data_IF_454450180404
#
_entry.id   IF_454450180404
#
_cell.length_a   1.000
_cell.length_b   1.000
_cell.length_c   1.000
_cell.angle_alpha   90.00
_cell.angle_beta   90.00
_cell.angle_gamma   90.00
#
_symmetry.space_group_name_H-M   'P 1'
#
loop_
_entity.id
_entity.type
_entity.pdbx_description
1 polymer ?
#
# COMPACT_ATOMS: atom_id res chain seq x y z
N UNK A 1 11.30 0.15 -69.29
CA UNK A 1 9.27 0.26 -68.92
C UNK A 1 9.48 -0.64 -67.99
N UNK A 2 10.06 -0.99 -66.85
CA UNK A 2 9.72 -2.16 -66.30
C UNK A 2 9.60 -1.78 -64.50
N UNK A 3 8.95 -1.96 -63.88
CA UNK A 3 9.04 -2.14 -62.18
C UNK A 3 8.60 -1.10 -61.91
N UNK A 4 7.18 -0.44 -62.20
CA UNK A 4 6.44 0.57 -61.38
C UNK A 4 5.52 -0.30 -60.14
N UNK A 5 4.88 -1.63 -60.83
CA UNK A 5 3.80 -2.31 -59.60
C UNK A 5 4.23 -2.77 -58.97
N UNK A 6 5.37 -3.40 -58.83
CA UNK A 6 6.08 -4.47 -57.90
C UNK A 6 6.03 -3.59 -56.34
N UNK A 7 6.96 -2.19 -56.80
CA UNK A 7 6.72 -1.39 -55.43
C UNK A 7 6.22 -0.83 -54.81
N UNK A 8 4.70 -0.76 -55.14
CA UNK A 8 2.95 -0.59 -54.64
C UNK A 8 2.59 -1.45 -53.91
N UNK A 9 2.76 -2.93 -54.23
CA UNK A 9 2.19 -4.09 -53.17
C UNK A 9 3.07 -4.43 -52.11
N UNK A 10 4.89 -3.99 -52.01
CA UNK A 10 5.09 -4.60 -50.62
C UNK A 10 4.69 -2.91 -50.22
N UNK A 11 4.51 -1.84 -50.31
CA UNK A 11 4.35 -0.90 -49.45
C UNK A 11 2.66 -1.06 -48.51
N UNK A 12 1.58 -1.67 -49.35
CA UNK A 12 0.49 -2.01 -48.61
C UNK A 12 0.83 -3.14 -47.52
N UNK A 13 1.89 -4.24 -47.97
CA UNK A 13 2.10 -5.27 -47.02
C UNK A 13 2.64 -4.38 -45.51
N UNK A 14 3.21 -3.99 -45.88
CA UNK A 14 4.29 -3.19 -44.33
C UNK A 14 3.09 -2.80 -44.03
N UNK A 15 2.29 -1.31 -44.38
CA UNK A 15 1.43 -0.73 -43.34
C UNK A 15 0.25 -1.41 -42.25
N UNK A 16 0.00 -2.74 -43.01
CA UNK A 16 -0.68 -3.50 -42.42
C UNK A 16 -0.54 -4.14 -41.38
N UNK A 17 0.76 -4.70 -41.16
CA UNK A 17 1.45 -5.88 -40.29
C UNK A 17 1.79 -4.39 -39.11
N UNK A 18 2.41 -3.21 -39.27
CA UNK A 18 1.99 -2.01 -38.29
C UNK A 18 1.18 -2.08 -37.14
N UNK A 19 -0.33 -2.11 -38.44
CA UNK A 19 -2.02 -1.98 -37.35
C UNK A 19 -1.95 -2.96 -37.04
N UNK A 20 -1.60 -4.24 -36.93
CA UNK A 20 -1.72 -5.22 -35.84
C UNK A 20 -1.08 -5.56 -34.74
N UNK A 21 -0.22 -4.65 -35.00
CA UNK A 21 1.20 -4.64 -33.93
C UNK A 21 0.52 -3.80 -32.59
N UNK A 22 -0.36 -2.71 -33.04
CA UNK A 22 -0.63 -1.63 -32.15
C UNK A 22 -1.74 -1.83 -31.64
N UNK A 23 -2.66 -3.22 -31.48
CA UNK A 23 -3.61 -3.58 -30.57
C UNK A 23 -3.09 -4.44 -29.46
N UNK A 24 -2.63 -4.58 -29.30
CA UNK A 24 -2.29 -5.75 -27.83
C UNK A 24 -1.53 -4.95 -27.21
N UNK A 25 -2.02 -4.21 -26.05
CA UNK A 25 -1.83 -3.51 -25.29
C UNK A 25 -2.47 -2.88 -24.69
N UNK A 26 -4.32 -2.73 -24.59
CA UNK A 26 -4.85 -2.48 -22.94
C UNK A 26 -4.47 -3.63 -21.82
N UNK A 27 -3.45 -3.43 -21.41
CA UNK A 27 -2.68 -4.20 -19.99
C UNK A 27 -3.81 -4.34 -19.34
N UNK A 28 -5.09 -4.77 -18.96
CA UNK A 28 -6.06 -4.08 -17.78
C UNK A 28 -4.80 -3.78 -16.44
N UNK A 29 -4.89 -2.81 -15.62
CA UNK A 29 -4.27 -2.71 -14.90
C UNK A 29 -5.13 -3.45 -13.99
N UNK A 30 -4.45 -4.13 -12.74
CA UNK A 30 -4.79 -4.79 -11.50
C UNK A 30 -5.28 -4.18 -10.85
N UNK A 31 -6.78 -4.37 -10.45
CA UNK A 31 -7.57 -3.56 -9.36
C UNK A 31 -7.90 -4.32 -8.81
N UNK A 32 -7.66 -3.59 -7.40
CA UNK A 32 -7.69 -3.80 -6.06
C UNK A 32 -9.17 -4.89 -5.75
N UNK A 33 -9.17 -5.96 -6.23
CA UNK A 33 -10.83 -6.57 -6.33
C UNK A 33 -10.95 -7.46 -5.06
N UNK A 34 -12.06 -8.11 -4.36
CA UNK A 34 -12.28 -9.34 -3.88
C UNK A 34 -11.32 -10.56 -3.72
N UNK A 35 -11.20 -10.99 -2.62
CA UNK A 35 -9.86 -12.43 -2.92
C UNK A 35 -10.76 -13.22 -4.13
N UNK A 36 -9.57 -13.52 -5.04
CA UNK A 36 -10.39 -14.62 -5.92
C UNK A 36 -10.14 -15.63 -5.51
N UNK A 37 -11.43 -16.90 -5.83
CA UNK A 37 -11.41 -18.07 -5.43
C UNK A 37 -10.57 -19.12 -5.52
N UNK A 38 -9.70 -19.22 -6.44
CA UNK A 38 -8.52 -19.58 -6.39
C UNK A 38 -6.99 -19.24 -5.25
N UNK A 39 -7.29 -18.27 -4.78
CA UNK A 39 -6.39 -17.69 -3.79
C UNK A 39 -6.56 -18.14 -2.49
N UNK A 40 -8.20 -18.50 -2.51
CA UNK A 40 -9.00 -18.83 -1.10
C UNK A 40 -8.92 -20.40 -1.38
N UNK A 41 -8.90 -20.59 -2.34
CA UNK A 41 -8.64 -22.59 -2.45
C UNK A 41 -7.35 -23.06 -2.07
N UNK A 42 -6.26 -22.44 -2.84
CA UNK A 42 -4.83 -22.67 -2.55
C UNK A 42 -4.60 -22.64 -0.83
N UNK A 43 -5.44 -21.10 -0.17
CA UNK A 43 -5.03 -21.34 0.72
C UNK A 43 -3.83 -19.80 1.32
N UNK A 44 -3.69 -19.32 2.00
CA UNK A 44 -2.19 -17.93 2.81
C UNK A 44 -1.08 -18.71 3.05
N UNK A 45 -0.03 -18.49 3.03
CA UNK A 45 1.40 -18.59 4.58
C UNK A 45 2.06 -17.81 4.52
N UNK A 46 2.06 -17.49 5.71
CA UNK A 46 3.13 -16.11 6.29
C UNK A 46 4.27 -16.36 5.61
N UNK A 47 4.79 -15.46 5.35
CA UNK A 47 6.65 -15.00 5.28
C UNK A 47 7.13 -13.51 5.86
N UNK A 48 8.13 -14.29 6.51
CA UNK A 48 8.91 -13.55 6.96
C UNK A 48 9.91 -12.64 6.03
N UNK A 49 9.32 -12.12 5.12
CA UNK A 49 9.91 -11.15 3.81
C UNK A 49 9.74 -9.70 4.01
N UNK A 50 9.99 -9.08 3.31
CA UNK A 50 9.32 -7.80 2.55
C UNK A 50 8.51 -8.16 0.73
N UNK A 51 7.61 -7.48 0.68
CA UNK A 51 7.09 -7.44 -0.69
C UNK A 51 8.14 -7.31 -1.74
N UNK A 52 7.79 -7.94 -2.73
CA UNK A 52 8.93 -7.61 -4.00
C UNK A 52 8.74 -5.86 -4.18
N UNK A 53 7.08 -5.11 -3.96
CA UNK A 53 6.91 -3.73 -4.75
C UNK A 53 7.00 -3.47 -3.08
N UNK A 54 7.48 -2.29 -2.64
CA UNK A 54 7.22 -1.32 -1.56
C UNK A 54 7.29 -0.13 -2.42
N UNK A 55 6.66 0.87 -1.33
CA UNK A 55 6.63 2.43 -1.91
C UNK A 55 7.63 3.08 -2.08
N UNK A 56 7.61 3.71 -3.09
CA UNK A 56 8.87 4.63 -3.76
C UNK A 56 9.60 4.99 -2.74
N UNK A 57 10.92 4.72 -2.40
CA UNK A 57 11.94 5.73 -1.45
C UNK A 57 11.77 5.16 -0.24
N UNK A 58 10.84 4.37 0.02
CA UNK A 58 10.77 3.29 1.64
C UNK A 58 12.16 3.19 1.96
N UNK A 59 12.49 2.53 3.22
CA UNK A 59 13.74 2.21 3.89
C UNK A 59 13.31 1.32 4.55
N UNK A 60 13.45 -0.08 4.65
CA UNK A 60 13.50 -1.23 5.96
C UNK A 60 13.95 -1.07 6.70
N UNK A 61 13.90 -0.92 8.23
CA UNK A 61 14.30 -1.20 9.80
C UNK A 61 13.82 -2.13 10.07
N UNK A 62 15.33 -2.68 9.89
CA UNK A 62 15.99 -4.00 10.37
C UNK A 62 15.08 -5.18 9.22
N UNK A 63 15.59 -6.44 9.85
CA UNK A 63 15.11 -7.63 9.54
C UNK A 63 13.51 -7.50 10.54
N UNK A 64 12.83 -6.60 11.09
CA UNK A 64 11.25 -6.73 12.17
C UNK A 64 9.97 -6.21 10.85
N UNK A 65 10.15 -6.15 9.03
CA UNK A 65 9.54 -6.02 8.42
C UNK A 65 8.62 -4.74 8.94
N UNK A 66 9.44 -3.89 10.05
CA UNK A 66 8.88 -2.19 9.82
C UNK A 66 9.57 -1.08 8.59
N UNK A 67 8.88 -0.69 8.16
CA UNK A 67 9.23 -0.41 6.87
C UNK A 67 9.29 1.26 6.97
N UNK A 68 10.22 2.43 6.63
CA UNK A 68 10.08 3.91 6.65
C UNK A 68 9.62 4.34 5.39
N UNK A 69 8.23 5.33 5.41
CA UNK A 69 8.07 5.60 4.67
C UNK A 69 8.25 7.17 4.58
N UNK A 70 9.32 8.05 3.90
CA UNK A 70 10.04 8.95 3.90
C UNK A 70 8.11 10.44 3.18
N UNK A 71 8.54 11.13 3.83
CA UNK A 71 7.77 12.58 2.98
C UNK A 71 8.49 12.70 1.53
N UNK A 72 7.88 12.86 0.02
CA UNK A 72 8.07 13.22 -0.48
C UNK A 72 8.81 14.76 -0.73
N UNK A 73 10.08 14.77 -0.61
CA UNK A 73 10.43 16.28 -0.19
C UNK A 73 9.95 17.29 -1.63
N UNK A 74 9.52 18.25 -1.24
CA UNK A 74 9.80 19.10 -2.52
C UNK A 74 11.01 20.16 -2.83
N UNK A 75 12.26 19.10 -2.28
CA UNK A 75 13.71 19.73 -2.52
C UNK A 75 14.16 19.55 -3.80
N UNK A 76 13.26 18.50 -4.54
CA UNK A 76 13.97 17.86 -5.85
C UNK A 76 13.22 18.84 -6.54
N UNK A 77 12.10 20.07 -6.61
CA UNK A 77 11.56 20.87 -7.44
C UNK A 77 12.58 22.15 -7.55
N UNK A 78 13.03 22.46 -6.29
CA UNK A 78 13.96 23.70 -5.97
C UNK A 78 14.98 23.78 -6.73
N UNK A 79 15.96 22.65 -6.72
CA UNK A 79 16.91 22.34 -7.21
C UNK A 79 17.17 21.89 -8.81
N UNK A 80 17.43 22.51 -9.77
CA UNK A 80 17.77 22.44 -10.87
C UNK A 80 18.87 21.24 -11.39
N UNK A 81 19.26 20.50 -10.58
CA UNK A 81 19.99 19.51 -10.32
C UNK A 81 19.43 17.88 -10.06
N UNK A 82 18.90 17.30 -10.70
CA UNK A 82 18.63 16.28 -10.24
C UNK A 82 19.12 15.19 -9.42
N UNK A 83 20.43 14.94 -9.83
CA UNK A 83 21.07 13.94 -9.27
C UNK A 83 21.29 14.40 -8.62
N UNK A 84 21.84 15.65 -7.95
CA UNK A 84 22.33 16.22 -6.28
C UNK A 84 21.42 16.19 -5.43
N UNK A 85 20.23 16.24 -5.45
CA UNK A 85 18.80 16.36 -4.27
C UNK A 85 18.46 14.69 -4.26
N UNK A 86 18.39 14.14 -5.29
CA UNK A 86 18.52 12.41 -4.86
C UNK A 86 19.18 11.79 -4.19
N UNK A 87 20.54 12.56 -3.87
CA UNK A 87 21.85 12.02 -3.47
C UNK A 87 21.84 12.65 -2.03
N UNK A 88 21.27 14.05 -1.47
CA UNK A 88 21.20 14.13 -0.43
C UNK A 88 20.04 13.33 0.60
N UNK A 89 18.87 13.46 -0.11
CA UNK A 89 17.42 13.21 0.16
C UNK A 89 17.60 11.15 0.54
N UNK A 90 18.59 10.58 -0.37
CA UNK A 90 18.65 8.91 0.06
C UNK A 90 19.35 8.78 1.03
N UNK A 91 20.78 9.78 1.09
CA UNK A 91 21.36 10.24 2.74
C UNK A 91 20.45 10.33 3.58
N UNK A 92 19.95 11.49 3.80
CA UNK A 92 19.07 11.56 5.08
C UNK A 92 18.30 10.40 5.12
N UNK A 93 17.25 9.91 4.37
CA UNK A 93 16.55 8.94 4.93
C UNK A 93 17.10 7.43 5.16
N UNK A 94 18.64 7.39 4.85
CA UNK A 94 19.21 6.89 5.31
C UNK A 94 19.59 6.46 6.51
N UNK A 95 20.02 7.34 6.72
CA UNK A 95 20.81 8.13 8.48
C UNK A 95 19.40 7.86 9.50
N UNK A 96 18.15 8.24 8.39
CA UNK A 96 17.14 8.27 10.27
C UNK A 96 17.14 7.08 9.92
N UNK A 97 16.70 6.11 9.12
CA UNK A 97 16.41 4.53 9.33
C UNK A 97 17.37 3.82 9.91
N UNK A 98 18.72 4.33 9.86
CA UNK A 98 19.42 3.63 10.65
C UNK A 98 19.15 4.18 11.81
N UNK A 99 19.20 5.20 12.21
CA UNK A 99 18.46 5.18 13.92
C UNK A 99 17.79 4.84 14.24
N UNK A 100 16.42 4.40 13.80
CA UNK A 100 15.76 3.97 14.29
C UNK A 100 15.44 2.38 13.71
N UNK A 101 16.42 1.99 13.17
CA UNK A 101 16.50 0.43 13.48
C UNK A 101 16.87 -0.10 14.61
N UNK A 102 17.83 0.64 15.32
CA UNK A 102 18.24 0.27 16.67
C UNK A 102 17.54 0.46 18.02
N UNK A 103 16.21 1.35 17.41
CA UNK A 103 15.49 2.10 18.74
C UNK A 103 14.34 0.90 18.45
N UNK A 104 13.69 0.39 17.27
CA UNK A 104 12.82 -0.39 17.00
C UNK A 104 13.02 -1.76 16.81
N UNK A 105 13.92 -2.18 16.97
CA UNK A 105 13.93 -3.71 16.57
C UNK A 105 13.58 -4.65 17.77
N UNK A 106 13.30 -4.18 18.79
CA UNK A 106 12.23 -5.34 19.39
C UNK A 106 10.89 -5.35 19.31
N UNK A 107 10.28 -4.60 18.46
CA UNK A 107 8.92 -4.90 17.55
C UNK A 107 9.30 -5.64 16.44
N UNK A 108 8.89 -7.08 16.54
CA UNK A 108 9.20 -7.98 15.75
C UNK A 108 7.17 -8.17 14.48
N UNK A 109 7.34 -7.55 13.80
CA UNK A 109 5.83 -7.29 12.87
C UNK A 109 5.36 -8.45 12.74
N UNK A 110 5.97 -9.25 12.46
CA UNK A 110 6.33 -10.96 11.93
C UNK A 110 5.76 -11.53 12.69
N UNK A 111 6.00 -11.32 13.82
CA UNK A 111 5.90 -12.22 15.45
C UNK A 111 4.13 -11.95 15.87
N UNK A 112 4.06 -10.86 15.34
CA UNK A 112 2.98 -10.31 16.34
C UNK A 112 1.86 -10.61 15.38
N UNK A 113 1.97 -10.57 14.01
CA UNK A 113 1.04 -10.93 13.00
C UNK A 113 0.78 -12.72 12.86
N UNK A 114 1.77 -13.59 12.76
CA UNK A 114 2.11 -14.82 13.50
C UNK A 114 1.20 -15.47 14.37
N UNK A 115 1.39 -14.45 15.39
CA UNK A 115 0.27 -14.73 16.79
C UNK A 115 -0.87 -14.19 16.81
N UNK A 116 -1.26 -13.44 16.20
CA UNK A 116 -2.80 -13.22 15.60
C UNK A 116 -3.40 -14.20 14.49
N UNK A 117 -2.57 -14.20 14.02
CA UNK A 117 -3.39 -15.15 12.65
C UNK A 117 -3.64 -17.00 13.38
N UNK A 118 -2.42 -17.20 14.20
CA UNK A 118 -2.51 -18.29 14.67
C UNK A 118 -4.44 -19.20 14.94
N UNK A 119 -4.56 -20.13 13.97
CA UNK A 119 -5.43 -20.74 13.83
C UNK A 119 -6.58 -20.45 12.87
N UNK A 120 -5.81 -19.27 12.34
CA UNK A 120 -6.96 -18.75 11.38
C UNK A 120 -6.98 -19.66 10.02
N UNK A 121 -8.33 -20.16 9.28
CA UNK A 121 -8.78 -20.55 8.51
C UNK A 121 -8.27 -19.82 7.16
N UNK A 122 -7.54 -19.29 6.46
CA UNK A 122 -7.31 -18.63 5.45
C UNK A 122 -5.53 -18.75 5.53
N UNK A 123 -4.71 -19.33 6.47
CA UNK A 123 -3.65 -19.92 6.83
C UNK A 123 -3.93 -21.72 6.68
N UNK A 124 -3.41 -22.13 5.55
CA UNK A 124 -3.18 -23.18 5.54
C UNK A 124 -1.99 -23.54 5.63
N UNK A 125 -1.73 -24.36 7.28
CA UNK A 125 -0.57 -24.79 7.84
C UNK A 125 0.30 -26.06 6.40
N UNK A 126 1.36 -25.92 5.98
CA UNK A 126 2.49 -26.92 4.96
C UNK A 126 1.63 -27.19 3.61
N UNK A 127 0.43 -27.15 3.30
CA UNK A 127 -0.43 -26.74 2.34
C UNK A 127 -1.03 -25.05 1.46
N UNK A 128 -0.64 -23.87 2.07
CA UNK A 128 -0.76 -22.65 1.43
C UNK A 128 0.49 -22.36 0.85
N UNK A 129 0.10 -21.69 -0.59
CA UNK A 129 0.99 -21.63 -1.32
C UNK A 129 1.43 -20.22 -1.75
N UNK A 130 -0.27 -19.15 -1.61
CA UNK A 130 0.03 -17.81 -1.70
C UNK A 130 0.76 -17.02 -0.97
N UNK A 131 1.63 -16.58 -1.02
CA UNK A 131 2.55 -15.84 0.07
C UNK A 131 1.76 -14.60 0.39
N UNK A 132 1.66 -14.13 1.93
CA UNK A 132 1.28 -13.41 2.77
C UNK A 132 3.09 -12.53 3.72
N UNK A 133 2.60 -11.35 3.04
CA UNK A 133 3.21 -10.43 3.63
C UNK A 133 3.03 -9.25 4.81
N UNK A 134 3.11 -9.49 5.75
CA UNK A 134 2.73 -8.67 7.11
C UNK A 134 4.13 -7.64 6.71
N UNK A 135 3.37 -6.38 7.05
CA UNK A 135 4.44 -5.22 7.37
C UNK A 135 3.93 -4.22 7.64
N UNK A 136 4.53 -3.27 8.37
CA UNK A 136 4.08 -1.92 9.02
C UNK A 136 4.87 -0.97 8.48
N UNK A 137 3.95 0.29 7.73
CA UNK A 137 4.68 1.30 7.49
C UNK A 137 4.53 2.40 8.44
N UNK A 138 5.86 3.05 8.98
CA UNK A 138 5.80 4.45 9.06
C UNK A 138 5.60 5.28 8.47
N UNK A 139 4.77 6.00 8.18
CA UNK A 139 4.83 6.95 6.90
C UNK A 139 4.87 8.27 7.39
N UNK A 140 5.68 8.63 7.01
CA UNK A 140 6.08 10.50 7.84
C UNK A 140 4.87 11.27 6.84
N UNK A 141 4.05 12.27 7.37
CA UNK A 141 3.13 13.34 7.13
C UNK A 141 3.42 14.55 7.28
N UNK A 142 3.10 15.68 6.24
CA UNK A 142 3.07 16.73 5.90
C UNK A 142 2.93 17.92 7.60
N UNK A 143 2.31 17.29 8.16
CA UNK A 143 2.35 17.79 9.61
C UNK A 143 3.23 17.00 10.49
N UNK A 144 4.26 16.89 10.54
CA UNK A 144 5.33 16.66 11.06
C UNK A 144 5.14 15.35 12.26
N UNK A 145 4.35 14.60 11.83
CA UNK A 145 3.73 13.10 12.50
C UNK A 145 3.83 12.29 11.57
N UNK A 146 4.17 10.91 12.22
CA UNK A 146 3.96 9.92 11.74
C UNK A 146 3.15 9.02 12.29
N UNK A 147 2.43 8.42 10.94
CA UNK A 147 1.33 7.75 10.73
C UNK A 147 1.33 6.00 10.37
N UNK A 148 1.18 5.08 11.22
CA UNK A 148 1.21 3.96 11.37
C UNK A 148 0.25 3.39 10.75
N UNK A 149 0.84 2.16 10.02
CA UNK A 149 -0.38 0.94 8.90
C UNK A 149 0.67 0.10 9.23
N UNK A 150 -0.72 -1.67 9.33
CA UNK A 150 -0.40 -2.24 9.55
C UNK A 150 -0.66 -2.93 8.05
N UNK A 151 0.16 -3.32 7.22
CA UNK A 151 -0.38 -4.06 5.95
C UNK A 151 0.00 -5.57 5.77
N UNK A 152 -0.93 -6.42 5.27
CA UNK A 152 -0.63 -7.70 4.38
C UNK A 152 -1.18 -7.32 3.87
N UNK A 153 -0.02 -8.29 2.38
CA UNK A 153 0.48 -7.89 1.28
C UNK A 153 0.15 -9.44 0.91
N UNK A 154 -0.81 -9.42 -0.17
CA UNK A 154 -0.77 -11.06 -0.68
C UNK A 154 -0.40 -10.56 -2.43
N UNK A 155 0.69 -11.72 -2.80
CA UNK A 155 0.77 -12.08 -4.18
C UNK A 155 0.53 -13.56 -4.76
N UNK A 156 -0.56 -13.46 -6.09
CA UNK A 156 -0.51 -14.28 -6.20
C UNK A 156 -0.39 -13.99 -8.24
N UNK A 157 0.78 -13.61 -8.48
CA UNK A 157 1.17 -13.42 -10.08
C UNK A 157 0.55 -12.96 -10.71
N UNK A 158 -1.10 -13.44 -10.97
CA UNK A 158 -2.19 -13.12 -11.67
C UNK A 158 -2.87 -11.41 -10.68
N UNK A 159 -3.04 -11.86 -9.57
CA UNK A 159 -3.84 -11.00 -8.92
C UNK A 159 -2.96 -10.34 -7.02
N UNK A 160 -2.88 -9.43 -6.59
CA UNK A 160 -2.30 -8.47 -5.84
C UNK A 160 -3.58 -8.21 -4.64
N UNK A 161 -3.42 -8.46 -3.68
CA UNK A 161 -4.70 -8.21 -1.98
C UNK A 161 -3.35 -7.16 -1.56
N UNK A 162 -4.30 -6.36 -0.87
CA UNK A 162 -3.58 -5.37 0.40
C UNK A 162 -4.70 -4.93 0.76
N UNK A 163 -4.69 -4.96 2.45
CA UNK A 163 -5.15 -5.40 3.29
C UNK A 163 -4.62 -4.20 4.62
N UNK A 164 -4.69 -3.30 4.92
CA UNK A 164 -4.24 -2.06 5.91
C UNK A 164 -5.10 -1.81 6.77
N UNK A 165 -4.49 -1.75 7.56
CA UNK A 165 -5.24 -1.16 9.67
C UNK A 165 -4.65 -0.25 9.67
N UNK A 166 -5.26 1.00 9.55
CA UNK A 166 -4.74 2.34 10.25
C UNK A 166 -4.70 2.50 11.41
N UNK A 167 -3.56 2.70 12.24
CA UNK A 167 -3.26 2.66 13.75
C UNK A 167 -3.85 3.94 14.20
N UNK A 168 -4.52 4.04 15.36
CA UNK A 168 -5.26 5.16 16.20
C UNK A 168 -4.07 6.45 16.05
N UNK A 169 -2.97 6.45 16.66
CA UNK A 169 -2.01 6.85 17.02
C UNK A 169 -1.33 7.57 16.48
N UNK A 170 -1.11 8.89 16.04
CA UNK A 170 -0.69 10.15 15.47
C UNK A 170 0.92 10.17 15.87
N UNK A 171 1.98 9.96 15.99
CA UNK A 171 3.78 9.45 16.29
C UNK A 171 3.97 10.97 16.18
N UNK A 172 3.96 12.44 17.16
CA UNK A 172 5.20 13.59 16.54
C UNK A 172 6.75 13.00 16.01
N UNK A 173 7.21 13.52 15.07
CA UNK A 173 8.56 13.12 14.48
C UNK A 173 9.70 12.80 16.25
N UNK A 174 9.41 13.45 16.90
CA UNK A 174 10.53 14.03 17.95
C UNK A 174 10.38 12.85 18.85
N UNK A 175 9.12 12.26 18.67
CA UNK A 175 8.51 11.07 19.89
C UNK A 175 9.37 9.66 19.30
N UNK A 176 8.82 9.48 17.92
CA UNK A 176 9.39 8.37 17.36
C UNK A 176 10.88 8.44 17.03
N UNK A 177 11.37 9.59 17.28
CA UNK A 177 12.76 9.62 16.75
C UNK A 177 13.98 9.50 18.54
N UNK A 178 13.13 9.52 19.75
CA UNK A 178 13.41 9.46 20.43
C UNK A 178 13.43 7.85 21.35
N UNK A 179 12.25 6.84 20.32
CA UNK A 179 12.37 5.76 20.82
C UNK A 179 12.10 5.48 22.01
N UNK A 180 11.74 6.01 22.87
CA UNK A 180 11.01 6.07 24.04
C UNK A 180 10.37 4.54 24.12
N UNK A 181 10.71 3.92 25.43
CA UNK A 181 9.77 2.77 25.92
C UNK A 181 8.35 2.71 25.75
N UNK A 182 7.68 3.88 26.76
CA UNK A 182 6.04 4.41 26.43
C UNK A 182 5.96 4.00 24.97
N UNK A 183 6.36 5.55 24.08
CA UNK A 183 6.16 4.91 22.57
C UNK A 183 6.42 3.73 22.25
N UNK A 184 7.42 3.12 22.45
CA UNK A 184 7.05 1.52 21.83
C UNK A 184 6.25 0.34 21.97
N UNK A 185 6.14 0.49 23.75
CA UNK A 185 4.36 0.11 24.30
C UNK A 185 3.60 0.43 23.92
N UNK A 186 3.10 1.58 23.28
CA UNK A 186 2.05 2.08 22.47
C UNK A 186 1.65 1.45 21.23
N UNK A 187 3.25 1.31 20.36
CA UNK A 187 2.91 0.85 18.78
C UNK A 187 2.84 -0.39 19.21
N UNK A 188 3.24 -1.23 20.05
CA UNK A 188 3.31 -2.75 20.11
C UNK A 188 1.80 -3.17 20.41
N UNK A 189 1.42 -2.52 21.34
CA UNK A 189 -0.22 -2.79 21.81
C UNK A 189 -1.09 -2.49 20.32
N UNK A 190 -1.19 -1.27 19.52
CA UNK A 190 -1.67 -1.22 18.73
C UNK A 190 -1.84 -1.67 17.28
N UNK A 191 -0.09 -2.42 17.41
CA UNK A 191 -0.20 -3.05 15.76
C UNK A 191 -0.54 -4.89 16.41
N UNK A 192 -0.69 -5.17 17.85
CA UNK A 192 -1.01 -6.39 18.25
C UNK A 192 -2.57 -6.45 17.42
N UNK A 193 -3.59 -5.13 18.04
CA UNK A 193 -5.06 -4.71 17.67
C UNK A 193 -5.25 -4.91 16.17
N UNK A 194 -4.06 -4.34 15.57
CA UNK A 194 -4.43 -4.17 14.10
C UNK A 194 -4.09 -5.36 13.60
N UNK A 195 -3.34 -5.90 13.98
CA UNK A 195 -3.31 -7.56 13.68
C UNK A 195 -4.49 -8.31 13.77
N UNK A 196 -5.00 -8.49 14.61
CA UNK A 196 -6.40 -9.02 15.01
C UNK A 196 -7.22 -8.49 13.99
N UNK A 197 -7.98 -6.89 13.64
CA UNK A 197 -8.19 -6.58 12.88
C UNK A 197 -8.20 -7.14 11.40
N UNK A 198 -6.60 -7.20 11.22
CA UNK A 198 -6.17 -7.50 9.28
C UNK A 198 -5.93 -9.18 9.71
N UNK A 199 -6.21 -10.07 10.65
CA UNK A 199 -6.98 -11.14 10.60
C UNK A 199 -8.18 -11.21 10.09
N UNK A 200 -9.22 -10.59 10.64
CA UNK A 200 -10.66 -10.60 10.26
C UNK A 200 -11.00 -10.21 9.09
N UNK A 201 -10.07 -8.97 8.39
CA UNK A 201 -10.61 -8.49 7.03
C UNK A 201 -10.73 -9.68 6.29
N UNK A 202 -9.12 -10.28 6.27
CA UNK A 202 -8.78 -11.57 5.60
C UNK A 202 -9.49 -12.82 5.68
N UNK A 203 -10.27 -13.12 6.62
CA UNK A 203 -10.92 -14.30 7.05
C UNK A 203 -12.32 -13.85 6.28
N UNK A 204 -13.04 -12.56 6.44
CA UNK A 204 -13.79 -12.20 5.46
C UNK A 204 -14.05 -12.21 4.18
N UNK A 205 -12.94 -11.69 3.74
CA UNK A 205 -13.02 -11.43 2.38
C UNK A 205 -12.62 -13.02 1.81
N UNK A 206 -12.00 -13.95 2.49
CA UNK A 206 -12.08 -14.94 1.83
C UNK A 206 -13.36 -15.76 2.57
N UNK A 207 -13.99 -15.48 2.70
CA UNK A 207 -14.99 -16.25 3.72
C UNK A 207 -16.00 -15.72 2.75
N UNK A 208 -15.88 -14.68 1.81
CA UNK A 208 -16.91 -13.50 0.82
C UNK A 208 -18.06 -13.23 1.68
N UNK A 209 -17.41 -12.88 2.74
CA UNK A 209 -18.61 -11.75 3.56
C UNK A 209 -18.18 -10.44 3.93
N UNK A 210 -17.14 -9.99 3.09
CA UNK A 210 -16.53 -8.49 3.46
C UNK A 210 -17.63 -7.92 2.57
N UNK A 211 -18.18 -8.79 1.55
CA UNK A 211 -19.67 -7.79 0.59
C UNK A 211 -19.14 -7.14 -0.61
N UNK A 212 -20.25 -6.99 -1.20
CA UNK A 212 -20.35 -5.88 -1.95
C UNK A 212 -20.45 -4.00 -1.25
N UNK A 213 -20.17 -3.44 -2.46
CA UNK A 213 -20.03 -2.28 -1.78
C UNK A 213 -21.28 -1.72 -1.30
N UNK A 214 -21.75 -0.83 -0.38
CA UNK A 214 -23.16 -0.07 0.50
C UNK A 214 -23.24 0.67 -0.34
N UNK A 215 -22.38 1.44 -0.81
CA UNK A 215 -22.52 2.46 -1.35
C UNK A 215 -21.14 2.93 -1.99
N UNK A 216 -20.50 4.22 -3.12
CA UNK A 216 -19.26 4.65 -2.93
C UNK A 216 -19.04 6.15 -2.65
N UNK A 217 -17.96 6.76 -2.26
CA UNK A 217 -17.68 8.19 -1.62
C UNK A 217 -16.41 8.24 -2.05
N UNK A 218 -16.42 9.99 -1.70
CA UNK A 218 -15.01 10.26 -1.95
C UNK A 218 -14.51 10.53 -0.32
N UNK A 219 -13.43 10.02 0.02
CA UNK A 219 -12.95 10.14 1.58
C UNK A 219 -11.47 10.66 1.33
N UNK A 220 -11.87 11.76 2.37
CA UNK A 220 -10.68 12.46 2.85
C UNK A 220 -10.00 12.06 3.71
N UNK A 221 -8.75 11.93 3.98
CA UNK A 221 -7.74 11.08 5.06
C UNK A 221 -6.28 11.35 5.40
N UNK A 222 -5.54 11.70 5.88
CA UNK A 222 -4.61 12.00 5.78
C UNK A 222 -3.25 10.67 6.31
N UNK A 223 -4.36 9.62 7.04
CA UNK A 223 -3.69 7.62 7.45
C UNK A 223 -3.89 7.46 5.40
N UNK A 224 -4.63 7.70 4.50
CA UNK A 224 -5.13 6.92 3.09
C UNK A 224 -3.78 8.02 2.94
N UNK A 225 -3.71 9.29 2.53
CA UNK A 225 -2.84 9.80 1.82
C UNK A 225 -2.04 11.23 2.20
N UNK A 226 -1.01 10.73 2.63
CA UNK A 226 -0.05 11.29 3.65
C UNK A 226 0.90 12.09 3.20
N UNK A 227 1.07 11.75 2.06
CA UNK A 227 2.15 12.00 1.24
C UNK A 227 1.94 14.03 0.25
N UNK A 228 2.95 14.57 0.34
CA UNK A 228 3.07 15.85 -0.49
C UNK A 228 2.72 15.43 -2.12
N UNK A 229 1.90 15.60 -2.75
CA UNK A 229 2.00 16.09 -3.68
C UNK A 229 2.40 17.31 -4.70
N UNK A 230 3.94 17.20 -5.02
CA UNK A 230 4.97 18.18 -5.12
C UNK A 230 4.88 19.36 -4.37
N UNK A 231 4.28 19.16 -2.78
CA UNK A 231 4.64 20.43 -2.18
C UNK A 231 3.56 21.63 -2.13
N UNK A 232 2.95 21.55 -3.04
CA UNK A 232 1.86 22.26 -3.51
C UNK A 232 0.26 22.09 -3.38
N UNK A 233 -0.02 20.93 -2.79
CA UNK A 233 -1.44 20.86 -2.58
C UNK A 233 -1.24 19.89 -1.43
N UNK A 234 -1.73 20.03 -0.29
CA UNK A 234 -1.95 19.63 0.99
C UNK A 234 -2.61 18.00 0.67
N UNK A 235 -2.04 17.10 1.08
CA UNK A 235 -3.20 15.44 0.94
C UNK A 235 -4.48 15.78 1.49
N UNK A 236 -4.61 16.72 2.78
CA UNK A 236 -6.08 16.61 2.76
C UNK A 236 -7.03 17.23 1.78
N UNK A 237 -6.72 18.02 0.97
CA UNK A 237 -7.15 18.02 -0.44
C UNK A 237 -7.33 17.35 -1.38
N UNK A 238 -6.65 15.79 -1.12
CA UNK A 238 -6.61 15.50 -2.04
C UNK A 238 -7.32 13.55 -1.39
N UNK A 239 -8.81 13.55 -2.05
CA UNK A 239 -9.48 12.53 -1.22
C UNK A 239 -9.25 11.46 -2.46
N UNK A 240 -9.14 10.48 -1.51
CA UNK A 240 -9.45 8.91 -2.43
C UNK A 240 -11.00 8.94 -3.25
N UNK A 241 -11.28 8.92 -4.58
CA UNK A 241 -12.26 9.15 -5.15
C UNK A 241 -12.79 8.19 -5.67
N UNK A 242 -14.56 7.84 -5.07
CA UNK A 242 -15.06 6.71 -5.92
C UNK A 242 -14.50 5.77 -4.68
N UNK A 243 -14.30 5.41 -3.80
CA UNK A 243 -13.90 4.52 -2.76
C UNK A 243 -15.39 3.92 -2.68
N UNK A 244 -15.13 2.43 -2.93
CA UNK A 244 -16.06 1.27 -2.16
C UNK A 244 -15.93 1.49 -0.70
N UNK A 245 -18.03 1.42 -0.24
CA UNK A 245 -17.29 1.43 1.32
C UNK A 245 -18.10 -0.04 1.29
N UNK A 246 -17.76 -0.76 2.09
CA UNK A 246 -17.49 -2.24 2.34
C UNK A 246 -18.76 -2.23 3.30
N UNK A 247 -18.23 -1.68 4.62
CA UNK A 247 -18.61 -1.39 5.54
C UNK A 247 -19.03 -0.32 6.33
N UNK A 248 -20.03 0.65 7.08
CA UNK A 248 -20.24 1.55 7.37
C UNK A 248 -20.42 1.55 9.45
N UNK A 249 -19.71 0.79 9.84
CA UNK A 249 -19.36 0.49 11.37
C UNK A 249 -19.69 2.02 12.14
N UNK A 250 -20.34 1.91 13.40
CA UNK A 250 -20.34 2.66 14.38
C UNK A 250 -19.27 3.30 14.53
N UNK A 251 -18.00 3.31 14.41
CA UNK A 251 -16.30 4.19 14.92
C UNK A 251 -15.71 3.95 13.82
N UNK A 252 -16.19 2.91 12.69
CA UNK A 252 -15.02 2.70 11.73
C UNK A 252 -15.72 2.41 10.32
N UNK A 253 -14.69 2.49 9.34
CA UNK A 253 -15.07 2.29 7.64
C UNK A 253 -13.92 1.14 7.41
N UNK A 254 -14.71 0.39 6.72
CA UNK A 254 -14.20 -0.86 6.05
C UNK A 254 -14.14 0.04 4.33
N UNK A 255 -13.12 0.07 3.74
CA UNK A 255 -13.24 0.43 2.27
C UNK A 255 -12.28 0.03 1.57
N UNK A 256 -12.42 -0.14 -0.06
CA UNK A 256 -11.80 -0.71 -0.87
C UNK A 256 -11.46 0.35 -2.10
N UNK A 257 -10.50 0.63 -2.44
CA UNK A 257 -9.64 1.66 -3.35
C UNK A 257 -9.67 0.94 -4.38
N UNK A 258 -9.88 0.98 -5.43
CA UNK A 258 -8.72 0.19 -6.96
C UNK A 258 -8.05 1.21 -6.95
N UNK A 259 -6.80 0.80 -7.76
CA UNK A 259 -5.62 1.25 -8.60
C UNK A 259 -4.71 0.28 -8.51
N UNK A 260 -3.44 0.20 -9.01
CA UNK A 260 -2.71 -0.76 -9.43
C UNK A 260 -1.57 -1.11 -8.18
N UNK A 261 -1.57 -2.25 -7.68
CA UNK A 261 -0.65 -2.55 -6.94
C UNK A 261 0.77 -3.13 -7.15
N UNK A 262 0.72 -3.04 -8.37
CA UNK A 262 2.04 -3.98 -9.35
C UNK A 262 2.80 -3.02 -9.39
N UNK A 263 2.71 -1.49 -9.37
CA UNK A 263 3.88 -0.62 -9.31
C UNK A 263 4.55 -0.13 -7.88
N UNK A 264 5.59 0.38 -7.73
CA UNK A 264 6.17 1.08 -6.73
C UNK A 264 5.38 2.67 -6.64
N UNK A 265 4.12 2.83 -5.76
CA UNK A 265 3.99 4.12 -5.84
C UNK A 265 4.30 5.17 -5.09
N UNK A 266 4.58 6.37 -4.88
CA UNK A 266 4.95 7.35 -4.03
C UNK A 266 3.73 6.87 -2.84
N UNK A 267 4.23 7.43 -1.46
CA UNK A 267 3.48 6.91 -0.51
C UNK A 267 1.87 6.97 -0.36
N UNK A 268 1.36 8.04 -1.07
CA UNK A 268 -0.20 7.66 -1.74
C UNK A 268 -0.40 6.27 -2.16
N UNK A 269 0.59 5.69 -2.88
CA UNK A 269 0.35 4.13 -3.39
C UNK A 269 -0.11 3.24 -2.46
N UNK A 270 0.04 3.76 -0.90
CA UNK A 270 -0.65 2.90 0.10
C UNK A 270 -2.23 3.00 -0.15
N UNK A 271 -2.51 3.96 -0.82
CA UNK A 271 -4.10 4.26 -0.86
C UNK A 271 -4.92 2.86 -1.21
N UNK A 272 -4.41 2.33 -2.16
CA UNK A 272 -4.66 1.12 -2.54
C UNK A 272 -4.80 -0.11 -1.59
N UNK A 273 -6.13 -0.53 -2.21
CA UNK A 273 -6.34 -2.04 -1.33
C UNK A 273 -7.61 -2.00 -0.60
N UNK A 274 -7.80 -2.97 0.30
CA UNK A 274 -8.83 -2.86 1.73
C UNK A 274 -8.30 -1.90 2.38
N UNK A 275 -9.03 -1.29 3.04
CA UNK A 275 -8.41 -0.41 4.44
C UNK A 275 -9.59 -0.84 5.61
N UNK A 276 -9.35 -0.34 6.84
CA UNK A 276 -9.90 -0.65 7.96
C UNK A 276 -9.58 1.10 8.42
N UNK A 277 -10.37 1.89 8.47
CA UNK A 277 -10.07 3.49 9.13
C UNK A 277 -11.17 3.25 10.24
N UNK A 278 -10.54 4.27 10.94
CA UNK A 278 -11.61 5.06 12.06
C UNK A 278 -12.21 6.34 11.90
N UNK A 279 -13.22 6.37 12.13
CA UNK A 279 -14.04 7.57 11.76
C UNK A 279 -13.67 8.84 12.28
N UNK A 280 -12.63 8.77 13.52
CA UNK A 280 -12.04 9.82 13.59
C UNK A 280 -10.96 9.84 12.72
N UNK A 281 -10.43 9.72 12.35
CA UNK A 281 -9.28 10.11 11.03
C UNK A 281 -9.49 10.11 9.82
N UNK A 282 -11.06 10.07 9.37
CA UNK A 282 -11.75 10.59 7.97
C UNK A 282 -11.98 12.20 8.42
N UNK A 283 -11.59 13.20 7.49
CA UNK A 283 -12.39 14.67 7.61
C UNK A 283 -13.23 15.00 6.22
N UNK A 284 -13.37 14.08 5.64
CA UNK A 284 -13.98 14.27 4.51
C UNK A 284 -14.93 12.48 3.96
N UNK A 285 -15.99 12.77 4.13
CA UNK A 285 -16.80 11.86 3.46
C UNK A 285 -17.95 12.71 2.63
N UNK A 286 -17.65 12.68 1.43
CA UNK A 286 -18.65 12.56 0.06
C UNK A 286 -19.26 11.12 -0.29
N UNK A 287 -21.18 11.25 -0.06
CA UNK A 287 -21.16 10.07 -0.38
C UNK A 287 -21.22 10.31 -2.30
N UNK A 288 -21.18 9.03 -3.03
CA UNK A 288 -21.40 9.69 -4.51
C UNK A 288 -23.26 9.26 -4.42
N UNK A 289 -24.11 9.69 -5.47
CA UNK A 289 -25.39 9.17 -5.86
C UNK A 289 -25.40 7.91 -6.28
#
# INVERSE_FOLDING_TARGET
MRDRKTALAMASAAGLLFAVLGLTGCSTIPQSTAMPVDVREQGLVLKQALPAILPKESKPLSSSQLVLVPTESAAGMVVPLPFVSELIESGYHSYEASSFAARYASLDVFELVRQAMAGSPVLKAGAGKIPLFPVAYLVHCDDAVYRVALSGRIEDGAWTGRYTVHLPTALPERELGAGAAATIATLKSELNDAATILRQLLERDAGGTLGAAQYRADIGSMHLNCSKVAGLISPSLLPARGAEILEDGPDYLIVRIAGDLSQPGPAGGLMYGVHYLRKDQIHTLNRKP
#
